data_IF_471699347862
#
_entry.id   IF_471699347862
#
_cell.length_a   1.000
_cell.length_b   1.000
_cell.length_c   1.000
_cell.angle_alpha   90.00
_cell.angle_beta   90.00
_cell.angle_gamma   90.00
#
_symmetry.space_group_name_H-M   'P 1'
#
loop_
_entity.id
_entity.type
_entity.pdbx_description
1 polymer ?
#
# COMPACT_ATOMS: atom_id res chain seq x y z
N UNK A 1 -33.17 7.04 21.88
CA UNK A 1 -33.34 7.83 20.49
C UNK A 1 -32.72 8.03 19.87
N UNK A 2 -32.23 6.93 18.74
CA UNK A 2 -31.20 7.43 17.96
C UNK A 2 -31.93 8.53 16.76
N UNK A 3 -31.36 9.58 16.68
CA UNK A 3 -31.12 10.36 15.36
C UNK A 3 -30.52 9.95 14.23
N UNK A 4 -30.81 8.99 13.38
CA UNK A 4 -30.60 8.88 11.92
C UNK A 4 -30.15 10.50 11.42
N UNK A 5 -28.56 10.42 11.73
CA UNK A 5 -28.10 11.32 10.43
C UNK A 5 -28.25 11.22 9.14
N UNK A 6 -29.44 11.70 8.43
CA UNK A 6 -29.86 11.49 7.38
C UNK A 6 -28.97 13.05 6.61
N UNK A 7 -27.57 12.53 6.01
CA UNK A 7 -26.91 13.57 5.08
C UNK A 7 -27.86 14.05 4.02
N UNK A 8 -27.58 15.57 3.91
CA UNK A 8 -28.66 16.23 3.16
C UNK A 8 -27.91 16.08 1.82
N UNK A 9 -29.24 16.05 0.95
CA UNK A 9 -28.64 16.15 -0.84
C UNK A 9 -27.69 16.77 -1.46
N UNK A 10 -26.97 17.60 -0.54
CA UNK A 10 -25.89 18.32 -0.99
C UNK A 10 -24.51 17.29 -0.66
N UNK A 11 -24.81 16.84 0.66
CA UNK A 11 -23.60 16.01 1.32
C UNK A 11 -22.98 14.58 0.63
N UNK A 12 -24.73 14.35 0.51
CA UNK A 12 -24.29 12.85 -0.81
C UNK A 12 -24.14 13.21 -2.11
N UNK A 13 -24.22 14.52 -2.92
CA UNK A 13 -23.88 14.89 -3.93
C UNK A 13 -22.24 14.86 -4.25
N UNK A 14 -21.83 16.00 -3.26
CA UNK A 14 -20.40 15.72 -2.66
C UNK A 14 -19.37 14.23 -2.48
N UNK A 15 -20.40 13.49 -1.65
CA UNK A 15 -19.83 12.01 -1.78
C UNK A 15 -20.08 11.22 -2.96
N UNK A 16 -20.93 11.65 -3.67
CA UNK A 16 -20.35 11.29 -5.19
C UNK A 16 -19.36 11.40 -6.17
N UNK A 17 -19.09 12.75 -5.96
CA UNK A 17 -17.82 13.55 -6.50
C UNK A 17 -16.72 12.84 -6.12
N UNK A 18 -16.38 12.85 -5.07
CA UNK A 18 -14.97 12.74 -4.34
C UNK A 18 -14.68 11.18 -5.19
N UNK A 19 -15.88 10.28 -4.63
CA UNK A 19 -15.92 8.85 -5.37
C UNK A 19 -15.50 8.35 -6.55
N UNK A 20 -16.10 9.75 -7.62
CA UNK A 20 -15.95 9.60 -9.02
C UNK A 20 -14.71 9.89 -9.29
N UNK A 21 -14.18 11.39 -8.75
CA UNK A 21 -12.72 11.75 -8.86
C UNK A 21 -11.99 11.01 -8.08
N UNK A 22 -12.00 10.07 -7.22
CA UNK A 22 -11.15 8.77 -6.71
C UNK A 22 -10.89 7.93 -7.43
N UNK A 23 -11.75 7.31 -7.98
CA UNK A 23 -11.89 6.01 -9.16
C UNK A 23 -11.50 6.82 -10.42
N UNK A 24 -11.38 8.13 -10.79
CA UNK A 24 -10.90 8.23 -12.17
C UNK A 24 -9.49 8.49 -11.81
N UNK A 25 -8.66 9.49 -10.64
CA UNK A 25 -7.37 9.84 -10.36
C UNK A 25 -6.80 7.53 -10.08
N UNK A 26 -7.38 7.08 -9.53
CA UNK A 26 -6.91 5.82 -9.65
C UNK A 26 -6.66 4.81 -11.09
N UNK A 27 -7.58 5.50 -11.87
CA UNK A 27 -7.46 4.50 -13.10
C UNK A 27 -6.38 5.57 -13.73
N UNK A 28 -6.42 6.42 -14.10
CA UNK A 28 -5.04 7.06 -14.39
C UNK A 28 -3.88 6.83 -13.51
N UNK A 29 -3.72 6.40 -12.55
CA UNK A 29 -2.34 5.79 -11.74
C UNK A 29 -2.06 4.54 -12.67
N UNK A 30 -3.35 3.70 -12.72
CA UNK A 30 -3.05 2.59 -13.16
C UNK A 30 -2.67 2.31 -14.59
N UNK A 31 -3.08 3.51 -15.53
CA UNK A 31 -2.27 3.43 -17.09
C UNK A 31 -1.64 4.46 -17.01
N UNK A 32 -0.82 4.97 -16.66
CA UNK A 32 0.25 5.85 -16.59
C UNK A 32 1.86 5.30 -15.97
N UNK A 33 2.56 6.06 -16.53
CA UNK A 33 3.99 5.46 -15.76
C UNK A 33 4.18 6.52 -14.70
N UNK A 34 5.04 5.64 -13.84
CA UNK A 34 5.49 6.24 -12.58
C UNK A 34 6.88 5.91 -12.61
N UNK A 35 7.15 6.76 -11.69
CA UNK A 35 8.80 6.31 -10.95
C UNK A 35 8.97 5.94 -10.20
N UNK A 36 10.17 4.52 -9.90
CA UNK A 36 9.90 3.90 -8.12
C UNK A 36 11.12 4.74 -7.75
N UNK A 37 10.69 5.61 -6.68
CA UNK A 37 11.57 6.48 -5.78
C UNK A 37 13.26 5.02 -5.61
N UNK A 38 13.33 4.23 -5.24
CA UNK A 38 14.13 3.08 -5.15
C UNK A 38 15.03 3.14 -5.79
N UNK A 39 14.65 2.68 -7.15
CA UNK A 39 15.27 2.38 -8.45
C UNK A 39 15.19 3.34 -9.61
N UNK A 40 14.68 4.34 -8.97
CA UNK A 40 14.67 5.24 -10.05
C UNK A 40 14.39 5.10 -11.72
N UNK A 41 13.55 4.20 -11.85
CA UNK A 41 12.66 3.72 -12.70
C UNK A 41 11.46 3.91 -13.17
N UNK A 42 11.21 4.15 -14.64
CA UNK A 42 9.97 4.24 -14.74
C UNK A 42 8.92 2.99 -15.10
N UNK A 43 7.49 2.46 -14.50
CA UNK A 43 7.01 1.46 -14.34
C UNK A 43 5.35 2.18 -14.95
N UNK A 44 4.64 0.98 -15.26
CA UNK A 44 3.51 1.19 -15.03
C UNK A 44 2.55 0.88 -13.79
N UNK A 45 1.79 1.85 -13.65
CA UNK A 45 1.11 1.87 -11.90
C UNK A 45 0.49 0.64 -11.63
N UNK A 46 -0.06 -0.51 -12.51
CA UNK A 46 -0.27 -1.60 -12.55
C UNK A 46 0.95 -2.38 -11.64
N UNK A 47 2.52 -2.52 -11.75
CA UNK A 47 3.52 -2.75 -11.14
C UNK A 47 3.75 -2.03 -9.69
N UNK A 48 2.91 -1.14 -9.07
CA UNK A 48 2.84 -0.81 -7.96
C UNK A 48 2.16 -0.81 -7.35
N UNK A 49 2.24 -1.04 -5.41
CA UNK A 49 1.75 -0.79 -4.16
C UNK A 49 1.74 0.09 -4.12
N UNK A 50 0.66 0.40 -4.06
CA UNK A 50 0.03 1.47 -2.43
C UNK A 50 -0.32 1.34 -1.10
N UNK A 51 0.51 2.34 -0.64
CA UNK A 51 0.63 1.36 0.77
C UNK A 51 -0.77 2.58 1.64
N UNK A 52 -1.05 2.21 2.95
CA UNK A 52 -1.95 2.98 3.73
C UNK A 52 -1.50 4.76 4.14
N UNK A 53 -0.59 4.92 3.70
CA UNK A 53 -0.01 6.34 3.67
C UNK A 53 -0.09 7.15 2.62
N UNK A 54 -0.47 6.15 1.44
CA UNK A 54 -0.48 6.62 -0.06
C UNK A 54 0.78 6.62 -0.90
N UNK A 55 1.53 6.06 -0.23
CA UNK A 55 3.16 6.05 -0.93
C UNK A 55 2.93 5.10 -2.23
N UNK A 56 4.02 4.90 -2.96
CA UNK A 56 3.38 3.93 -4.01
C UNK A 56 5.38 3.57 -4.05
N UNK A 57 5.60 2.16 -4.26
CA UNK A 57 6.55 1.72 -4.83
C UNK A 57 6.36 0.19 -5.91
N UNK A 58 7.10 0.04 -6.91
CA UNK A 58 6.94 -0.97 -7.61
C UNK A 58 7.20 -1.87 -6.62
N UNK A 59 6.37 -3.47 -6.91
CA UNK A 59 6.16 -4.75 -6.84
C UNK A 59 7.72 -4.97 -6.24
N UNK A 60 8.43 -4.97 -7.21
CA UNK A 60 9.48 -5.57 -7.39
C UNK A 60 10.99 -4.98 -5.86
N UNK A 61 11.06 -3.62 -6.08
CA UNK A 61 11.60 -3.50 -4.67
C UNK A 61 10.59 -3.52 -3.49
N UNK A 62 9.54 -3.66 -2.88
CA UNK A 62 9.00 -3.77 -2.29
C UNK A 62 8.77 -5.31 -2.22
N UNK A 63 8.91 -6.15 -2.23
CA UNK A 63 9.50 -7.76 -3.03
C UNK A 63 10.91 -7.87 -2.07
N UNK A 64 12.06 -6.92 -2.96
CA UNK A 64 12.93 -7.38 -2.51
C UNK A 64 13.31 -6.62 -0.81
N UNK A 65 12.59 -5.97 -0.74
CA UNK A 65 12.60 -5.17 0.64
C UNK A 65 12.04 -6.08 1.67
N UNK A 66 10.87 -6.93 1.57
CA UNK A 66 10.36 -6.99 2.52
C UNK A 66 11.27 -9.07 2.56
N UNK A 67 11.80 -9.50 1.39
CA UNK A 67 12.60 -10.56 2.11
C UNK A 67 14.10 -10.39 2.70
N UNK A 68 14.27 -9.17 2.81
CA UNK A 68 15.43 -8.73 3.12
C UNK A 68 15.40 -8.93 4.72
N UNK A 69 14.02 -8.21 5.21
CA UNK A 69 13.74 -8.04 6.68
C UNK A 69 13.42 -9.26 6.93
N UNK A 70 12.80 -10.16 6.54
CA UNK A 70 12.48 -11.77 6.89
C UNK A 70 13.80 -12.28 6.93
N UNK A 71 14.77 -12.03 5.88
CA UNK A 71 16.25 -13.54 6.29
C UNK A 71 16.90 -12.32 7.90
N UNK A 72 16.59 -11.32 7.90
CA UNK A 72 17.53 -10.61 9.10
C UNK A 72 16.57 -10.21 10.37
N UNK A 73 15.54 -11.14 10.28
CA UNK A 73 14.58 -11.53 11.83
C UNK A 73 14.01 -10.05 12.64
N UNK A 74 13.86 -9.20 11.66
CA UNK A 74 13.57 -7.88 11.64
C UNK A 74 12.19 -7.18 11.66
N UNK A 75 11.26 -8.35 11.67
CA UNK A 75 10.04 -8.16 10.49
C UNK A 75 9.04 -7.36 11.76
N UNK A 76 9.10 -7.63 12.74
CA UNK A 76 8.36 -7.06 13.66
C UNK A 76 7.67 -5.38 13.58
N UNK A 77 8.44 -4.75 12.67
CA UNK A 77 8.73 -3.42 12.53
C UNK A 77 9.37 -3.16 11.64
N UNK A 78 8.78 -3.82 10.26
CA UNK A 78 8.84 -3.01 9.15
C UNK A 78 8.75 -1.91 8.68
N UNK A 79 8.99 -0.60 8.58
CA UNK A 79 9.07 0.62 8.30
C UNK A 79 8.95 0.76 6.65
N UNK A 80 7.78 2.04 6.39
CA UNK A 80 8.01 1.93 4.91
C UNK A 80 9.21 2.23 4.53
N UNK A 81 9.83 2.54 3.11
CA UNK A 81 11.13 2.77 2.93
C UNK A 81 11.09 3.84 2.26
N UNK A 82 10.76 5.16 3.27
CA UNK A 82 10.93 6.39 3.24
C UNK A 82 11.61 6.85 4.54
N UNK A 83 12.34 7.72 4.71
CA UNK A 83 12.38 8.06 6.12
C UNK A 83 11.41 9.53 6.32
N UNK A 84 10.92 10.00 5.48
CA UNK A 84 9.33 10.82 5.99
C UNK A 84 8.11 10.37 6.56
N UNK A 85 7.74 8.50 6.57
CA UNK A 85 6.90 8.21 6.79
C UNK A 85 7.49 7.23 7.42
N UNK A 86 7.41 7.08 8.87
CA UNK A 86 7.55 6.21 10.11
C UNK A 86 6.28 4.98 10.19
N UNK A 87 5.39 5.18 9.08
CA UNK A 87 4.20 4.05 8.79
C UNK A 87 4.83 2.93 9.08
N UNK A 88 4.04 1.35 9.17
CA UNK A 88 4.48 0.06 9.61
C UNK A 88 3.95 -0.28 8.04
N UNK A 89 4.25 -1.36 7.06
CA UNK A 89 3.99 -1.91 6.61
C UNK A 89 2.71 -3.03 7.40
N UNK A 90 1.26 -2.81 6.82
CA UNK A 90 0.99 -4.52 7.25
C UNK A 90 1.01 -5.78 7.33
N UNK A 91 0.81 -6.64 7.69
CA UNK A 91 1.37 -7.81 7.88
C UNK A 91 0.47 -8.38 6.59
N UNK A 92 -1.05 -7.93 5.96
CA UNK A 92 -2.09 -8.77 5.10
C UNK A 92 -0.91 -8.00 3.82
N UNK A 93 -0.11 -6.68 3.55
CA UNK A 93 0.49 -6.63 2.34
C UNK A 93 1.84 -6.78 2.08
N UNK A 94 2.39 -7.72 3.49
CA UNK A 94 3.42 -8.66 3.13
C UNK A 94 2.93 -9.43 2.89
N UNK A 95 2.19 -10.60 2.96
CA UNK A 95 1.47 -11.81 2.72
C UNK A 95 1.25 -11.43 0.92
N UNK A 96 1.08 -10.42 0.29
CA UNK A 96 0.96 -10.16 -1.32
C UNK A 96 2.23 -10.45 -1.62
N UNK A 97 3.29 -9.85 -1.05
CA UNK A 97 4.43 -9.75 -1.53
C UNK A 97 5.84 -11.10 -1.27
N UNK A 98 5.13 -11.54 -0.07
CA UNK A 98 6.06 -12.42 -0.26
C UNK A 98 5.26 -14.06 -0.49
N UNK A 99 6.30 -14.83 -0.97
CA UNK A 99 5.65 -16.29 -1.02
C UNK A 99 5.23 -17.04 0.52
N UNK A 100 5.09 -18.30 -0.14
CA UNK A 100 4.32 -19.12 1.38
C UNK A 100 5.17 -19.76 1.92
N UNK A 101 6.26 -20.22 1.40
CA UNK A 101 7.48 -20.10 2.73
C UNK A 101 8.14 -19.12 3.44
N UNK A 102 8.18 -17.87 2.35
CA UNK A 102 8.69 -16.63 3.72
C UNK A 102 7.65 -16.51 4.56
N UNK A 103 6.43 -16.37 3.86
CA UNK A 103 5.12 -16.15 4.92
C UNK A 103 5.26 -17.04 6.06
N UNK A 104 5.64 -18.74 6.35
CA UNK A 104 6.06 -19.42 6.94
C UNK A 104 7.05 -19.34 8.18
N UNK A 105 8.67 -19.36 7.22
CA UNK A 105 9.63 -18.43 8.17
C UNK A 105 9.37 -17.00 8.89
N UNK A 106 8.21 -16.31 8.66
CA UNK A 106 7.79 -15.02 9.14
C UNK A 106 7.22 -15.23 10.29
N UNK A 107 5.79 -16.30 10.10
CA UNK A 107 5.22 -16.49 10.96
C UNK A 107 5.70 -17.25 12.83
N UNK A 108 6.73 -18.08 12.08
CA UNK A 108 7.55 -18.96 12.55
C UNK A 108 8.36 -17.49 13.95
N UNK A 109 9.02 -16.80 13.28
CA UNK A 109 9.72 -15.74 14.03
C UNK A 109 8.91 -14.76 14.91
N UNK A 110 7.36 -14.90 14.30
CA UNK A 110 6.47 -13.64 15.90
C UNK A 110 6.21 -14.74 17.18
N UNK A 111 6.18 -16.32 16.64
CA UNK A 111 5.80 -17.17 18.04
C UNK A 111 7.00 -17.26 19.09
#
# INVERSE_FOLDING_TARGET
MAYEFIATPLEIRLLAIESIYGYKCHKNFLSDLHECCIRFGEYAGVEFMRLPCQHFFCGKCMKTYANLYVREGTVNKLLYPTTKCGGLVPPSLLRRLLGDEEIEHWEFQML
#
